data_IF_354053626049
#
_entry.id   IF_354053626049
#
_cell.length_a   1.000
_cell.length_b   1.000
_cell.length_c   1.000
_cell.angle_alpha   90.00
_cell.angle_beta   90.00
_cell.angle_gamma   90.00
#
_symmetry.space_group_name_H-M   'P 1'
#
loop_
_entity.id
_entity.type
_entity.pdbx_description
1 polymer ?
#
# COMPACT_ATOMS: atom_id res chain seq x y z
N UNK A 1 -4.81 -4.02 -2.87
CA UNK A 1 -4.26 -4.28 -4.47
C UNK A 1 -4.66 -5.63 -4.27
N UNK A 2 -5.17 -6.71 -4.99
CA UNK A 2 -5.34 -8.43 -5.36
C UNK A 2 -4.26 -8.12 -6.23
N UNK A 3 -3.52 -9.32 -6.40
CA UNK A 3 -2.54 -9.75 -7.05
C UNK A 3 -3.00 -11.38 -7.51
N UNK A 4 -2.78 -11.62 -8.91
CA UNK A 4 -3.52 -12.67 -9.79
C UNK A 4 -2.61 -13.31 -11.08
N UNK A 5 -1.80 -13.64 -10.81
CA UNK A 5 -1.31 -14.88 -11.70
C UNK A 5 -1.46 -16.19 -11.96
N UNK A 6 -1.05 -16.85 -12.98
CA UNK A 6 -1.00 -18.19 -13.08
C UNK A 6 -0.52 -19.14 -11.67
N UNK A 7 0.86 -18.58 -11.24
CA UNK A 7 1.43 -19.47 -10.55
C UNK A 7 1.17 -18.45 -8.66
N UNK A 8 0.95 -16.91 -8.81
CA UNK A 8 0.93 -16.22 -8.28
C UNK A 8 -0.62 -15.79 -7.57
N UNK A 9 -1.31 -15.68 -6.24
CA UNK A 9 -2.66 -15.18 -6.04
C UNK A 9 -2.31 -14.76 -4.35
N UNK A 10 -2.32 -13.27 -4.91
CA UNK A 10 -1.91 -12.88 -3.16
C UNK A 10 -2.80 -11.25 -3.50
N UNK A 11 -2.47 -10.65 -2.14
CA UNK A 11 -2.98 -9.22 -1.64
C UNK A 11 -1.89 -8.30 -0.94
N UNK A 12 -1.86 -7.39 -1.26
CA UNK A 12 -1.00 -6.08 -1.00
C UNK A 12 -1.18 -5.00 -0.27
N UNK A 13 -1.01 -4.23 0.86
CA UNK A 13 -1.47 -3.48 1.26
C UNK A 13 -0.46 -2.00 2.06
N UNK A 14 -1.18 -1.41 1.90
CA UNK A 14 -0.37 -0.11 2.48
C UNK A 14 -0.87 0.45 3.55
N UNK A 15 -0.57 0.95 4.32
CA UNK A 15 -1.62 1.72 5.48
C UNK A 15 -0.33 2.55 6.48
N UNK A 16 -0.75 3.82 6.10
CA UNK A 16 -0.14 4.75 7.27
C UNK A 16 -0.86 5.26 8.05
N UNK A 17 -0.17 5.57 9.23
CA UNK A 17 -0.86 6.74 10.51
C UNK A 17 -0.98 7.51 10.03
N UNK A 18 -2.11 8.74 10.11
CA UNK A 18 -2.41 9.89 9.98
C UNK A 18 -1.33 11.02 9.68
N UNK A 19 -0.93 11.08 10.94
CA UNK A 19 -0.14 12.22 10.83
C UNK A 19 1.35 12.02 10.25
N UNK A 20 1.78 10.89 9.41
CA UNK A 20 2.62 10.21 8.53
C UNK A 20 2.34 10.54 7.05
N UNK A 21 0.83 9.99 6.73
CA UNK A 21 0.11 10.54 5.48
C UNK A 21 -0.09 11.76 5.56
N UNK A 22 -0.05 12.67 6.49
CA UNK A 22 0.09 14.16 6.35
C UNK A 22 1.04 14.98 6.15
N UNK A 23 2.27 14.39 6.87
CA UNK A 23 3.53 14.73 6.58
C UNK A 23 4.02 14.91 4.79
N UNK A 24 3.70 13.35 4.48
CA UNK A 24 4.71 12.92 3.06
C UNK A 24 3.31 13.85 2.22
N UNK A 25 2.64 14.04 2.46
CA UNK A 25 1.71 15.77 1.73
C UNK A 25 2.35 16.56 1.18
N UNK A 26 2.58 17.17 2.63
CA UNK A 26 3.15 18.33 2.93
C UNK A 26 4.45 18.43 1.91
N UNK A 27 5.51 17.27 2.39
CA UNK A 27 7.25 17.32 1.66
C UNK A 27 6.79 16.85 0.08
N UNK A 28 5.41 16.34 -0.36
CA UNK A 28 5.18 16.21 -1.61
C UNK A 28 5.06 17.16 -2.72
N UNK A 29 4.12 18.16 -2.08
CA UNK A 29 3.40 19.20 -2.80
C UNK A 29 3.62 20.70 -2.08
N UNK A 30 4.53 20.39 -0.85
CA UNK A 30 4.61 21.72 -0.32
C UNK A 30 4.02 22.58 0.56
N UNK A 31 2.64 22.15 1.10
CA UNK A 31 1.62 22.51 1.43
C UNK A 31 0.95 21.77 2.44
N UNK A 32 0.94 22.40 3.84
CA UNK A 32 0.47 22.25 4.77
C UNK A 32 -1.31 21.46 4.93
N UNK A 33 -1.13 20.17 5.17
CA UNK A 33 -2.51 19.42 5.45
C UNK A 33 -2.56 19.29 7.08
N UNK A 34 -3.72 19.22 7.21
CA UNK A 34 -3.93 19.31 8.96
C UNK A 34 -4.46 18.12 9.04
N UNK A 35 -5.64 17.79 8.14
CA UNK A 35 -6.86 16.39 8.13
C UNK A 35 -6.63 15.98 6.96
N UNK A 36 -7.22 14.16 7.14
CA UNK A 36 -7.40 13.84 6.16
C UNK A 36 -8.69 14.34 5.12
N UNK A 37 -8.35 14.46 3.95
CA UNK A 37 -9.26 15.01 2.55
C UNK A 37 -8.99 14.07 1.53
N UNK A 38 -9.36 14.21 0.26
CA UNK A 38 -9.27 13.67 -0.83
C UNK A 38 -8.09 13.59 -1.26
N UNK A 39 -7.10 14.55 -1.39
CA UNK A 39 -5.82 14.96 -1.84
C UNK A 39 -5.04 13.85 -1.41
N UNK A 40 -5.33 14.11 0.21
CA UNK A 40 -4.10 12.89 1.04
C UNK A 40 -4.49 11.51 0.35
N UNK A 41 -6.17 11.49 0.30
CA UNK A 41 -6.19 9.73 -0.27
C UNK A 41 -5.82 9.64 -1.29
N UNK A 42 -5.94 10.55 -2.45
CA UNK A 42 -5.54 10.39 -4.31
C UNK A 42 -3.93 10.22 -3.56
N UNK A 43 -3.45 11.06 -3.16
CA UNK A 43 -1.71 10.94 -2.98
C UNK A 43 -1.26 9.67 -2.57
N UNK A 44 -1.95 9.42 -1.43
CA UNK A 44 -1.77 7.40 -0.76
C UNK A 44 -2.41 6.63 -1.88
N UNK A 45 -3.00 7.00 -2.95
CA UNK A 45 -3.68 6.06 -4.26
C UNK A 45 -2.28 5.97 -5.11
N UNK A 46 -1.49 6.94 -5.38
CA UNK A 46 -0.62 7.44 -6.18
C UNK A 46 0.62 6.66 -5.61
N UNK A 47 0.76 6.89 -4.58
CA UNK A 47 1.58 6.09 -4.11
C UNK A 47 1.83 4.74 -4.00
N UNK A 48 0.53 4.20 -3.64
CA UNK A 48 0.20 2.38 -3.86
C UNK A 48 0.29 2.12 -5.02
N UNK A 49 -0.12 2.81 -6.02
CA UNK A 49 0.14 2.70 -7.71
C UNK A 49 1.52 2.36 -7.69
N UNK A 50 2.38 3.10 -7.72
CA UNK A 50 3.77 3.54 -7.95
C UNK A 50 4.72 2.36 -7.44
N UNK A 51 4.25 1.83 -5.90
CA UNK A 51 5.14 0.93 -5.19
C UNK A 51 4.44 -0.47 -5.79
N UNK A 52 3.52 -0.64 -6.29
CA UNK A 52 2.80 -2.21 -6.80
C UNK A 52 3.02 -2.54 -8.20
N UNK A 53 3.23 -0.98 -8.90
CA UNK A 53 4.17 -0.46 -10.02
C UNK A 53 5.44 -1.66 -10.31
N UNK A 54 6.21 -0.83 -9.26
CA UNK A 54 7.51 -0.83 -9.62
C UNK A 54 7.74 -2.74 -8.83
N UNK A 55 7.09 -3.46 -7.76
CA UNK A 55 6.83 -4.56 -7.19
C UNK A 55 6.94 -5.59 -8.50
N UNK A 56 6.07 -5.16 -9.49
CA UNK A 56 5.55 -5.98 -10.75
C UNK A 56 6.43 -6.40 -11.33
N UNK A 57 7.28 -4.86 -11.89
CA UNK A 57 8.45 -4.97 -12.67
C UNK A 57 9.86 -6.05 -12.05
N UNK A 58 9.83 -5.89 -10.95
CA UNK A 58 10.95 -6.58 -10.50
C UNK A 58 10.78 -8.20 -10.27
N UNK A 59 9.33 -8.12 -9.71
CA UNK A 59 8.87 -9.84 -9.45
C UNK A 59 8.06 -10.35 -11.02
N UNK A 60 8.44 -9.94 -12.30
CA UNK A 60 8.27 -10.24 -13.41
C UNK A 60 9.84 -10.49 -13.97
N UNK A 61 10.75 -9.79 -13.79
CA UNK A 61 12.24 -10.19 -14.06
C UNK A 61 12.76 -11.50 -13.58
N UNK A 62 12.44 -11.58 -12.23
CA UNK A 62 12.24 -13.03 -11.90
C UNK A 62 11.77 -14.18 -12.21
N UNK A 63 10.51 -13.85 -12.98
CA UNK A 63 9.61 -14.65 -13.57
C UNK A 63 8.44 -15.27 -13.22
N UNK A 64 7.93 -13.99 -11.75
CA UNK A 64 6.43 -14.32 -11.80
C UNK A 64 5.91 -13.01 -12.26
N UNK A 65 4.97 -13.71 -13.25
CA UNK A 65 3.98 -12.91 -13.93
C UNK A 65 2.80 -13.18 -12.86
N UNK A 66 2.27 -11.81 -12.96
CA UNK A 66 0.98 -11.47 -12.14
C UNK A 66 0.61 -10.18 -12.44
N UNK A 67 -1.01 -10.10 -12.85
CA UNK A 67 -1.88 -8.83 -12.87
C UNK A 67 -2.05 -8.11 -11.14
N UNK A 68 -2.42 -6.86 -11.28
CA UNK A 68 -2.85 -6.15 -10.22
C UNK A 68 -4.11 -5.97 -10.60
N UNK A 69 -5.00 -5.88 -9.64
CA UNK A 69 -5.98 -5.68 -9.38
C UNK A 69 -6.12 -3.71 -9.35
N UNK A 70 -7.25 -3.20 -9.45
CA UNK A 70 -7.53 -1.66 -9.57
C UNK A 70 -7.30 -1.10 -7.45
N UNK A 71 -6.15 -0.52 -7.51
CA UNK A 71 -6.21 0.00 -5.84
C UNK A 71 -7.36 0.72 -5.14
N UNK A 72 -7.88 -0.09 -4.20
CA UNK A 72 -9.07 0.76 -2.99
C UNK A 72 -8.29 1.41 -2.21
N UNK A 73 -8.49 2.86 -2.35
CA UNK A 73 -8.09 3.63 -0.87
C UNK A 73 -9.10 3.45 -0.15
N UNK A 74 -8.60 3.24 1.59
CA UNK A 74 -9.48 3.51 2.83
C UNK A 74 -9.41 4.16 3.11
N UNK A 75 -10.27 5.14 4.17
CA UNK A 75 -9.49 6.28 5.11
C UNK A 75 -10.58 5.98 6.14
N UNK A 76 -10.16 6.03 7.21
CA UNK A 76 -10.97 6.29 8.73
C UNK A 76 -9.65 6.05 9.85
N UNK A 77 -10.42 6.42 10.98
CA UNK A 77 -9.91 6.28 12.17
C UNK A 77 -9.81 4.51 12.54
N UNK A 78 -8.55 4.11 13.15
CA UNK A 78 -8.72 2.69 13.40
C UNK A 78 -9.00 1.86 12.63
N UNK A 79 -8.95 1.66 11.39
CA UNK A 79 -9.61 0.57 10.42
C UNK A 79 -8.28 -0.12 10.10
N UNK A 80 -8.41 -1.46 9.68
CA UNK A 80 -7.50 -2.54 9.66
C UNK A 80 -7.98 -3.36 8.54
N UNK A 81 -6.56 -3.62 8.04
CA UNK A 81 -6.78 -4.14 6.45
C UNK A 81 -6.92 -5.59 6.73
N UNK A 82 -7.91 -6.37 6.64
CA UNK A 82 -7.61 -8.08 6.48
C UNK A 82 -6.96 -8.86 5.17
N UNK A 83 -6.64 -9.16 5.16
CA UNK A 83 -6.10 -10.52 3.62
C UNK A 83 -7.36 -11.09 3.71
N UNK A 84 -8.02 -11.20 2.45
CA UNK A 84 -8.50 -12.57 2.26
C UNK A 84 -8.01 -13.86 2.01
N UNK A 85 -6.63 -13.95 2.19
CA UNK A 85 -6.21 -15.18 1.64
C UNK A 85 -5.44 -15.73 2.51
N UNK A 86 -5.71 -17.20 2.70
CA UNK A 86 -5.37 -17.96 3.79
C UNK A 86 -4.06 -18.76 3.62
N UNK A 87 -2.44 -17.96 3.51
CA UNK A 87 -1.70 -18.37 3.39
C UNK A 87 -0.54 -17.33 4.35
N UNK A 88 0.76 -17.32 3.67
CA UNK A 88 1.66 -16.58 4.92
C UNK A 88 1.67 -15.33 4.65
N UNK A 89 1.79 -14.11 5.63
CA UNK A 89 1.54 -13.17 5.63
C UNK A 89 3.51 -12.29 5.88
N UNK A 90 3.34 -11.88 5.15
CA UNK A 90 4.79 -11.01 5.20
C UNK A 90 4.36 -9.21 5.83
N UNK A 91 4.77 -8.74 7.04
CA UNK A 91 4.58 -7.84 7.42
C UNK A 91 5.18 -6.61 7.50
N UNK A 92 5.90 -5.71 7.16
CA UNK A 92 7.83 -4.63 6.61
C UNK A 92 6.67 -3.50 7.30
N UNK A 93 7.10 -3.10 8.95
CA UNK A 93 7.07 -1.58 9.68
C UNK A 93 7.69 -1.04 9.37
N UNK A 94 7.43 0.44 9.06
CA UNK A 94 8.45 1.58 8.26
C UNK A 94 8.73 2.40 9.51
N UNK A 95 9.29 3.28 10.24
CA UNK A 95 8.94 3.87 11.35
C UNK A 95 9.73 5.20 11.13
N UNK A 96 9.01 6.30 12.12
CA UNK A 96 9.50 7.96 11.55
C UNK A 96 9.04 8.56 12.89
N UNK A 97 9.86 10.07 12.85
CA UNK A 97 9.52 11.16 13.59
C UNK A 97 7.59 11.34 13.67
N UNK A 98 7.24 11.05 12.50
CA UNK A 98 5.86 11.44 12.35
C UNK A 98 4.95 10.25 12.16
N UNK A 99 5.32 9.11 12.80
CA UNK A 99 4.53 7.94 12.48
C UNK A 99 4.93 6.83 11.84
N UNK A 100 4.06 5.69 12.04
CA UNK A 100 4.27 4.39 10.68
C UNK A 100 4.16 3.79 9.67
N UNK A 101 4.51 3.43 8.86
CA UNK A 101 3.53 2.97 7.98
C UNK A 101 3.82 1.19 7.48
N UNK A 102 2.96 0.31 7.23
CA UNK A 102 2.63 -0.86 6.72
C UNK A 102 2.70 -1.55 5.70
N UNK A 103 3.82 -2.06 5.32
CA UNK A 103 3.41 -2.75 4.11
C UNK A 103 3.17 -4.00 4.68
N UNK A 104 1.75 -4.68 4.02
CA UNK A 104 1.59 -5.85 4.35
C UNK A 104 1.36 -6.81 2.95
N UNK A 105 1.89 -8.06 2.71
CA UNK A 105 2.24 -8.96 1.42
C UNK A 105 1.50 -10.26 1.90
N UNK A 106 0.29 -10.73 1.53
CA UNK A 106 0.14 -12.44 1.26
C UNK A 106 -0.24 -13.07 0.33
N UNK A 107 0.55 -14.03 0.22
CA UNK A 107 -0.02 -15.05 -0.92
C UNK A 107 -0.73 -16.07 -0.73
N UNK A 108 -1.39 -16.55 -1.76
CA UNK A 108 -1.97 -17.81 -1.45
C UNK A 108 -1.17 -19.27 -2.46
N UNK A 109 -0.55 -19.94 -1.38
CA UNK A 109 0.89 -20.94 -1.19
C UNK A 109 1.88 -20.65 -2.14
#
# INVERSE_FOLDING_TARGET
IGMVGAQVQGSLSITFEENLALHVMEKMLGEKVTELNHEVADMVGEITNMICGSAKGELSEKGYEFNMATPAVVTGKNHTINHQVDGPRVILPFESDFGRAFIEICFNK
#
